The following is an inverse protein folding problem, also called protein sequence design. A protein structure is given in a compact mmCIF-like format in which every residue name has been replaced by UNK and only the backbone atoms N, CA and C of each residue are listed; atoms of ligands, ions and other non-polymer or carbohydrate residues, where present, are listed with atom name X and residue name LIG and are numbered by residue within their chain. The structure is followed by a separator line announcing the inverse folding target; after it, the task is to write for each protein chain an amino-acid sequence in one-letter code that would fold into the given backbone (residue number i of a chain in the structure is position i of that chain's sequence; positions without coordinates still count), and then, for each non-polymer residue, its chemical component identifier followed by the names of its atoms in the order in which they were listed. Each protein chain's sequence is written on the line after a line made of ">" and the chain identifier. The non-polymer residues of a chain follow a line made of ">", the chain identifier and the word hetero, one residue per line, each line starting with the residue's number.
data_IF_213662233878
#
_entry.id   IF_213662233878
#
_cell.length_a   1.000
_cell.length_b   1.000
_cell.length_c   1.000
_cell.angle_alpha   90.00
_cell.angle_beta   90.00
_cell.angle_gamma   90.00
#
_symmetry.space_group_name_H-M   'P 1'
#
loop_
_entity.id
_entity.type
_entity.pdbx_description
1 polymer ?
#
# COMPACT_ATOMS: atom_id res chain seq x y z
N UNK A 1 -5.31 5.02 9.80
CA UNK A 1 -4.80 4.85 8.56
C UNK A 1 -5.46 5.68 7.10
N UNK A 2 -4.22 5.41 6.23
CA UNK A 2 -4.93 6.16 5.06
C UNK A 2 -5.33 5.33 4.24
N UNK A 3 -6.65 5.16 3.70
CA UNK A 3 -7.19 4.19 2.23
C UNK A 3 -6.07 4.21 1.11
N UNK A 4 -5.36 5.16 0.82
CA UNK A 4 -4.63 4.96 -0.27
C UNK A 4 -2.94 3.97 0.54
N UNK A 5 -2.63 3.37 1.74
CA UNK A 5 -2.20 3.08 2.03
C UNK A 5 -2.72 1.21 2.10
N UNK A 6 -3.78 1.88 2.85
CA UNK A 6 -4.93 0.39 3.62
C UNK A 6 -5.37 -0.67 2.04
N UNK A 7 -5.52 -0.24 0.97
CA UNK A 7 -6.18 -0.29 -0.23
C UNK A 7 -5.46 -1.63 -0.78
N UNK A 8 -4.06 -1.18 -1.17
CA UNK A 8 -3.17 -2.32 -1.64
C UNK A 8 -2.43 -3.29 -0.65
N UNK A 9 -2.96 -2.96 1.23
CA UNK A 9 -2.50 -3.57 1.72
C UNK A 9 -3.26 -4.82 2.58
N UNK A 10 -4.50 -5.16 1.48
CA UNK A 10 -5.77 -5.80 2.33
C UNK A 10 -5.19 -6.76 3.49
N UNK A 11 -6.30 -8.01 4.15
CA UNK A 11 -6.05 -8.82 5.13
C UNK A 11 -6.47 -10.44 4.06
N UNK A 12 -7.29 -9.93 2.84
CA UNK A 12 -7.77 -10.95 2.31
C UNK A 12 -6.67 -11.18 1.14
N UNK A 13 -7.26 -11.63 -0.01
CA UNK A 13 -6.78 -12.02 -1.22
C UNK A 13 -7.48 -10.34 -2.34
N UNK A 14 -8.86 -9.92 -2.29
CA UNK A 14 -8.97 -8.98 -3.07
C UNK A 14 -8.62 -7.80 -2.57
N UNK A 15 -8.09 -6.68 -3.01
CA UNK A 15 -7.80 -5.54 -2.86
C UNK A 15 -8.95 -4.83 -2.39
N UNK A 16 -8.98 -3.26 -1.13
CA UNK A 16 -9.80 -2.43 -1.59
C UNK A 16 -9.93 -1.44 -2.39
N UNK A 17 -11.16 -0.41 -2.77
CA UNK A 17 -10.84 0.26 -3.34
C UNK A 17 -11.39 2.01 -2.29
N UNK A 18 -11.69 3.26 -3.03
CA UNK A 18 -12.16 4.07 -2.57
C UNK A 18 -11.63 4.40 -1.27
N UNK A 19 -12.35 5.62 -0.42
CA UNK A 19 -11.98 6.91 0.58
C UNK A 19 -12.57 5.70 1.64
N UNK A 20 -14.03 4.74 1.56
CA UNK A 20 -14.17 3.92 2.90
C UNK A 20 -13.24 2.76 2.88
N UNK A 21 -12.39 2.57 1.68
CA UNK A 21 -11.61 1.09 1.44
C UNK A 21 -12.78 -0.26 1.32
N UNK A 22 -13.65 0.50 0.93
CA UNK A 22 -14.70 -1.31 0.85
C UNK A 22 -13.92 -2.04 -0.28
N UNK A 23 -14.08 -3.55 -0.42
CA UNK A 23 -13.46 -4.49 -1.66
C UNK A 23 -14.27 -3.93 -2.78
N UNK A 24 -12.94 -3.92 -3.31
CA UNK A 24 -12.79 -3.42 -4.84
C UNK A 24 -13.95 -4.66 -5.91
N UNK A 25 -14.63 -3.69 -6.17
CA UNK A 25 -15.98 -3.77 -7.19
C UNK A 25 -15.64 -5.01 -7.39
N UNK A 26 -14.83 -5.16 -8.78
CA UNK A 26 -14.53 -6.24 -9.63
C UNK A 26 -13.82 -7.43 -9.11
N UNK A 27 -13.66 -7.42 -7.64
CA UNK A 27 -13.12 -8.91 -6.61
C UNK A 27 -12.18 -9.63 -7.57
N UNK A 28 -11.30 -8.91 -8.49
CA UNK A 28 -9.94 -9.29 -8.77
C UNK A 28 -9.26 -10.01 -7.76
N UNK A 29 -8.67 -11.41 -7.84
CA UNK A 29 -7.82 -11.91 -6.40
C UNK A 29 -6.14 -11.39 -7.27
N UNK A 30 -5.40 -11.36 -6.04
CA UNK A 30 -4.20 -11.30 -5.51
C UNK A 30 -3.38 -11.86 -6.66
N UNK A 31 -3.57 -13.05 -6.63
CA UNK A 31 -2.48 -14.11 -7.41
C UNK A 31 -1.42 -14.66 -6.83
N UNK A 32 -0.31 -15.64 -7.01
CA UNK A 32 0.99 -15.23 -6.19
C UNK A 32 1.89 -14.14 -6.06
N UNK A 33 2.21 -13.49 -7.28
CA UNK A 33 2.69 -12.25 -7.59
C UNK A 33 2.05 -10.86 -7.33
N UNK A 34 0.67 -10.96 -6.65
CA UNK A 34 0.13 -9.91 -6.67
C UNK A 34 -0.45 -9.20 -7.75
N UNK A 35 -0.49 -9.64 -9.21
CA UNK A 35 -0.96 -8.93 -10.38
C UNK A 35 -2.13 -9.68 -10.48
N UNK A 36 -3.29 -9.78 -10.29
CA UNK A 36 -4.00 -10.94 -10.23
C UNK A 36 -4.07 -11.67 -11.12
N UNK A 37 -5.20 -12.97 -10.51
CA UNK A 37 -5.18 -14.29 -11.67
C UNK A 37 -5.85 -14.74 -12.60
N UNK A 38 -5.85 -15.39 -13.63
CA UNK A 38 -6.38 -15.63 -14.87
C UNK A 38 -6.98 -14.63 -15.84
N UNK A 39 -7.02 -14.17 -16.40
CA UNK A 39 -8.33 -13.05 -17.20
C UNK A 39 -8.20 -11.60 -16.46
N UNK A 40 -8.12 -11.75 -14.85
CA UNK A 40 -8.25 -10.75 -14.11
C UNK A 40 -7.46 -10.52 -13.71
N UNK A 41 -5.85 -9.65 -14.81
CA UNK A 41 -4.53 -9.11 -14.50
C UNK A 41 -5.38 -7.77 -13.93
N UNK A 42 -4.55 -7.61 -12.80
CA UNK A 42 -4.39 -5.76 -12.50
C UNK A 42 -4.20 -4.77 -13.66
N UNK A 43 -3.13 -5.01 -14.37
CA UNK A 43 -2.62 -4.07 -15.25
C UNK A 43 -4.02 -4.17 -16.32
N UNK A 44 -5.24 -4.99 -16.54
CA UNK A 44 -6.27 -4.77 -17.72
C UNK A 44 -6.85 -3.37 -17.45
N UNK A 45 -6.86 -2.85 -16.31
CA UNK A 45 -7.76 -1.94 -16.11
C UNK A 45 -7.12 -0.78 -15.48
N UNK A 46 -6.06 -1.08 -14.79
CA UNK A 46 -4.64 -0.47 -14.34
C UNK A 46 -3.58 0.18 -15.15
N UNK A 47 -3.70 1.41 -16.15
CA UNK A 47 -2.37 1.63 -16.93
C UNK A 47 -1.34 2.24 -16.44
N UNK A 48 -0.16 2.35 -17.11
CA UNK A 48 1.05 2.82 -16.53
C UNK A 48 0.81 4.18 -16.24
N UNK A 49 -0.24 5.10 -16.27
CA UNK A 49 -1.15 6.48 -15.97
C UNK A 49 -2.43 6.62 -15.26
N UNK A 50 -2.63 7.14 -14.35
CA UNK A 50 -4.04 7.29 -14.33
C UNK A 50 -4.48 7.86 -14.95
N UNK A 51 -5.97 6.56 -15.34
CA UNK A 51 -7.02 7.04 -16.17
C UNK A 51 -7.96 8.27 -16.09
N UNK A 52 -7.85 9.76 -17.14
CA UNK A 52 -8.63 10.62 -16.64
C UNK A 52 -10.03 10.22 -16.48
N UNK A 53 -10.81 11.07 -15.51
CA UNK A 53 -11.94 11.29 -15.26
C UNK A 53 -12.48 10.77 -13.60
N UNK A 54 -13.32 10.95 -13.38
CA UNK A 54 -13.71 11.07 -11.87
C UNK A 54 -14.22 9.11 -11.94
N UNK A 55 -13.99 8.88 -10.74
CA UNK A 55 -13.99 7.04 -10.04
C UNK A 55 -13.31 6.32 -11.21
N UNK A 56 -12.48 6.65 -12.31
CA UNK A 56 -11.28 5.89 -12.57
C UNK A 56 -10.42 5.11 -12.35
N UNK A 57 -9.41 4.02 -12.80
CA UNK A 57 -8.58 3.07 -12.39
C UNK A 57 -7.21 4.39 -12.32
N UNK A 58 -6.68 4.08 -11.36
CA UNK A 58 -5.79 4.73 -10.85
C UNK A 58 -4.70 4.39 -11.45
N UNK A 59 -3.50 4.47 -12.19
CA UNK A 59 -2.54 3.91 -12.70
C UNK A 59 -1.10 4.11 -12.53
N UNK A 60 -0.29 2.76 -12.51
CA UNK A 60 1.53 2.69 -12.03
C UNK A 60 1.79 1.71 -13.12
N UNK A 61 3.09 2.48 -13.44
CA UNK A 61 3.92 0.89 -14.57
C UNK A 61 3.59 -0.17 -14.25
N UNK A 62 3.90 -0.47 -13.09
CA UNK A 62 4.11 -1.62 -11.72
C UNK A 62 2.87 -2.04 -10.99
N UNK A 63 1.63 -1.94 -11.34
CA UNK A 63 0.52 -1.91 -10.48
C UNK A 63 0.44 -3.64 -9.67
N UNK A 64 0.39 -3.35 -8.77
CA UNK A 64 -0.01 -5.09 -8.04
C UNK A 64 -0.11 -5.04 -6.74
N UNK A 65 0.17 -5.48 -6.19
CA UNK A 65 -0.37 -5.78 -4.49
C UNK A 65 0.48 -6.69 -4.19
N UNK A 66 1.01 -6.82 -2.66
CA UNK A 66 1.71 -7.45 -2.00
C UNK A 66 1.85 -9.26 -2.71
N UNK A 67 2.86 -9.31 -3.03
CA UNK A 67 2.31 -10.87 -3.04
C UNK A 67 1.92 -11.85 -2.31
N UNK A 68 1.57 -12.94 -2.81
CA UNK A 68 0.64 -13.74 -1.39
C UNK A 68 1.35 -14.61 0.28
N UNK A 69 2.45 -15.01 -0.78
CA UNK A 69 3.37 -15.01 0.35
C UNK A 69 3.87 -14.30 1.17
N UNK A 70 4.05 -12.82 1.26
CA UNK A 70 4.26 -11.49 1.77
C UNK A 70 3.19 -10.52 1.91
N UNK A 71 1.74 -10.54 2.20
CA UNK A 71 1.02 -9.69 2.43
C UNK A 71 1.48 -8.54 2.95
N UNK A 72 2.24 -8.44 3.65
CA UNK A 72 2.19 -6.94 4.24
C UNK A 72 0.34 -6.41 4.67
N UNK A 73 0.01 -7.02 6.02
CA UNK A 73 -1.46 -6.64 6.11
C UNK A 73 -1.84 -5.38 7.15
N UNK A 74 -2.21 -4.16 6.21
CA UNK A 74 -2.46 -3.05 7.15
C UNK A 74 -4.10 -2.68 7.72
N UNK A 75 -5.13 -3.70 7.07
CA UNK A 75 -6.32 -3.74 7.06
C UNK A 75 -6.45 -4.19 8.74
N UNK A 76 -7.55 -3.80 9.60
CA UNK A 76 -7.84 -4.30 11.02
C UNK A 76 -5.97 -4.41 11.79
N UNK A 77 -5.48 -3.87 11.48
CA UNK A 77 -3.97 -3.76 12.52
C UNK A 77 -4.01 -2.11 13.24
N UNK A 78 -3.81 -2.66 14.85
CA UNK A 78 -3.64 -1.33 15.31
C UNK A 78 -1.84 -0.80 15.10
N UNK A 79 -2.08 0.04 15.52
CA UNK A 79 -0.21 0.65 14.82
C UNK A 79 0.40 0.35 15.62
N UNK A 80 0.01 -0.25 16.90
CA UNK A 80 1.50 -1.01 17.53
C UNK A 80 1.54 -2.61 16.57
N UNK A 81 0.61 -3.12 16.52
CA UNK A 81 0.69 -4.12 15.04
C UNK A 81 1.44 -4.00 13.99
N UNK A 82 1.21 -2.90 13.31
CA UNK A 82 1.54 -2.37 12.05
C UNK A 82 3.46 -1.54 12.49
N UNK A 83 3.81 -1.08 13.46
CA UNK A 83 5.30 -0.81 13.93
C UNK A 83 5.84 -1.72 13.95
N UNK A 84 5.71 -2.88 14.40
CA UNK A 84 6.01 -4.12 14.58
C UNK A 84 6.51 -5.13 13.81
N UNK A 85 5.20 -4.85 13.07
CA UNK A 85 5.36 -5.90 11.45
C UNK A 85 6.43 -4.85 10.39
N UNK A 86 6.46 -3.87 10.46
CA UNK A 86 7.31 -3.13 9.53
C UNK A 86 8.64 -3.51 9.88
N UNK A 87 8.96 -3.80 10.96
CA UNK A 87 10.74 -4.37 11.42
C UNK A 87 10.57 -5.48 11.33
N UNK A 88 9.77 -6.33 11.51
CA UNK A 88 10.05 -7.49 11.11
C UNK A 88 10.63 -8.51 9.88
N UNK A 89 11.49 -8.29 9.75
CA UNK A 89 11.95 -9.05 8.46
C UNK A 89 10.91 -10.44 7.82
N UNK A 90 10.51 -10.65 8.54
CA UNK A 90 10.00 -11.99 8.50
C UNK A 90 8.31 -11.65 7.96
N UNK A 91 8.12 -10.30 7.99
CA UNK A 91 6.88 -9.93 7.40
C UNK A 91 6.94 -8.60 6.84
N UNK A 92 8.34 -7.96 6.57
CA UNK A 92 8.36 -7.12 5.84
C UNK A 92 8.66 -7.07 4.49
N UNK A 93 9.16 -8.35 3.94
CA UNK A 93 10.01 -9.39 2.79
C UNK A 93 11.33 -8.83 3.40
N UNK A 94 11.94 -9.15 4.04
CA UNK A 94 13.69 -9.05 4.23
C UNK A 94 14.24 -7.98 4.03
N UNK A 95 13.41 -6.52 4.57
CA UNK A 95 14.07 -5.59 4.12
C UNK A 95 14.33 -5.10 5.65
N UNK A 96 15.52 -4.42 5.47
CA UNK A 96 16.60 -4.01 6.74
C UNK A 96 16.22 -2.07 6.74
N UNK A 97 16.43 -1.37 7.47
CA UNK A 97 16.38 -0.06 7.52
C UNK A 97 16.34 0.76 6.64
N UNK A 98 17.82 0.40 5.81
CA UNK A 98 18.04 1.38 4.41
C UNK A 98 17.16 1.31 3.19
N UNK A 99 16.79 -0.58 3.20
CA UNK A 99 15.67 -0.93 2.30
C UNK A 99 14.24 -0.45 2.24
N UNK A 100 13.87 -0.18 4.00
CA UNK A 100 12.99 0.51 4.30
C UNK A 100 12.91 2.26 3.84
N UNK A 101 13.39 2.71 3.98
CA UNK A 101 14.06 4.05 3.84
C UNK A 101 13.79 4.47 1.98
N UNK A 102 14.27 3.23 1.59
CA UNK A 102 14.24 3.20 -0.10
C UNK A 102 12.81 2.64 -0.28
N UNK A 103 12.09 2.22 -0.14
CA UNK A 103 11.00 2.32 -0.40
C UNK A 103 9.70 3.12 -0.12
N UNK A 104 10.33 4.05 1.09
CA UNK A 104 9.34 5.05 1.07
C UNK A 104 9.22 5.72 -0.57
N UNK A 105 10.10 5.79 -1.34
CA UNK A 105 10.45 6.19 -2.72
C UNK A 105 9.55 5.17 -3.90
N UNK A 106 9.57 4.27 -3.58
CA UNK A 106 8.88 3.06 -4.49
C UNK A 106 7.86 3.37 -5.24
N UNK A 107 7.73 3.77 -6.48
CA UNK A 107 6.72 3.78 -7.24
C UNK A 107 5.18 3.72 -7.13
N UNK A 108 4.76 2.67 -6.65
CA UNK A 108 3.59 1.87 -5.90
C UNK A 108 3.04 3.10 -4.60
N UNK A 109 4.42 3.55 -3.43
CA UNK A 109 3.96 4.38 -2.62
C UNK A 109 3.48 5.48 -2.56
N UNK A 110 4.78 5.63 -3.94
CA UNK A 110 4.16 7.38 -4.88
C UNK A 110 3.09 7.48 -5.33
N UNK A 111 2.29 6.23 -5.66
CA UNK A 111 1.16 6.51 -6.44
C UNK A 111 0.21 6.56 -5.33
N UNK A 112 0.30 6.31 -3.99
CA UNK A 112 -0.62 6.90 -2.77
C UNK A 112 -1.03 8.10 -2.78
N UNK A 113 0.41 9.30 -3.47
CA UNK A 113 -0.13 10.65 -3.61
C UNK A 113 -0.51 11.09 -4.60
N UNK A 114 -0.97 10.58 -5.67
CA UNK A 114 -1.07 10.58 -7.08
C UNK A 114 -2.43 9.65 -7.15
N UNK A 115 -3.51 9.86 -6.37
CA UNK A 115 -4.79 9.08 -6.19
C UNK A 115 -5.78 9.57 -7.64
N UNK A 116 -6.74 8.33 -8.31
CA UNK A 116 -7.65 8.80 -9.59
C UNK A 116 -8.11 10.44 -9.03
N UNK A 117 -8.82 11.35 -10.16
CA UNK A 117 -9.94 12.27 -9.96
C UNK A 117 -10.79 11.77 -8.68
N UNK A 118 -11.02 12.77 -7.49
CA UNK A 118 -11.84 12.86 -7.05
C UNK A 118 -11.78 11.94 -5.60
N UNK A 119 -10.84 11.43 -5.40
CA UNK A 119 -10.43 10.19 -4.00
C UNK A 119 -9.27 11.49 -3.44
N UNK A 120 -8.96 11.06 -1.99
CA UNK A 120 -8.61 11.75 -1.28
C UNK A 120 -7.13 11.38 -1.24
N UNK A 121 -6.32 12.42 -0.83
CA UNK A 121 -5.13 12.39 -0.65
C UNK A 121 -4.65 11.80 0.98
N UNK A 122 -3.26 11.56 0.76
CA UNK A 122 -2.99 11.19 2.15
C UNK A 122 -3.33 12.21 3.59
N UNK A 123 -3.16 12.43 4.52
CA UNK A 123 -3.16 13.90 5.38
C UNK A 123 -1.94 14.62 5.59
N UNK A 124 -0.78 13.86 4.96
CA UNK A 124 0.29 14.36 4.77
C UNK A 124 1.07 14.76 3.19
N UNK A 125 1.89 15.33 3.03
CA UNK A 125 2.76 15.21 1.66
C UNK A 125 3.21 14.17 2.01
N UNK A 126 3.76 13.81 0.92
CA UNK A 126 4.71 12.00 0.91
C UNK A 126 6.20 13.04 1.32
N UNK A 127 6.45 14.33 1.41
CA UNK A 127 7.80 14.80 2.19
C UNK A 127 7.69 14.27 3.41
N UNK A 128 6.47 14.82 4.18
CA UNK A 128 6.44 15.32 5.69
C UNK A 128 6.24 13.57 6.02
N UNK A 129 5.38 12.72 5.29
CA UNK A 129 5.76 11.29 5.68
C UNK A 129 7.19 10.68 5.58
N UNK A 130 7.66 10.92 4.29
CA UNK A 130 9.38 10.51 4.34
C UNK A 130 10.31 10.58 5.38
N UNK A 131 10.06 12.23 5.88
CA UNK A 131 10.42 13.02 6.67
C UNK A 131 10.46 11.91 8.24
N UNK A 132 8.94 11.47 8.65
CA UNK A 132 8.72 10.87 9.59
C UNK A 132 9.00 9.48 9.92
N UNK A 133 8.80 9.18 8.80
CA UNK A 133 9.62 7.67 8.27
C UNK A 133 10.62 7.50 8.63
N UNK A 134 11.71 8.32 8.30
CA UNK A 134 12.63 7.98 8.37
C UNK A 134 13.31 8.74 9.61
N UNK A 135 12.63 9.40 10.43
CA UNK A 135 13.16 10.10 11.64
C UNK A 135 12.38 8.95 13.01
N UNK A 136 11.55 8.41 12.21
CA UNK A 136 11.24 7.12 13.06
C UNK A 136 11.92 5.74 13.15
N UNK A 137 12.67 5.28 11.90
CA UNK A 137 12.97 4.40 11.80
C UNK A 137 14.48 4.77 12.58
N UNK A 138 15.20 5.92 11.78
CA UNK A 138 16.57 5.75 12.83
C UNK A 138 16.83 6.11 14.36
N UNK A 139 15.37 6.48 15.28
CA UNK A 139 15.24 6.63 16.06
C UNK A 139 15.05 5.31 17.24
N UNK A 140 15.63 4.15 16.45
CA UNK A 140 14.46 2.91 17.01
C UNK A 140 13.84 2.42 16.61
N UNK A 141 12.58 3.04 15.77
CA UNK A 141 11.63 2.00 15.54
C UNK A 141 10.31 1.55 16.60
N UNK A 142 10.45 2.55 17.55
CA UNK A 142 9.79 2.13 18.35
C UNK A 142 7.86 1.97 18.24
N UNK A 143 7.40 0.87 18.81
CA UNK A 143 5.83 0.84 18.66
C UNK A 143 4.81 1.28 19.24
N UNK A 144 4.21 2.10 19.45
CA UNK A 144 3.57 2.44 20.02
C UNK A 144 2.48 1.80 21.35
N UNK A 145 2.20 1.86 22.73
CA UNK A 145 1.57 1.09 23.20
C UNK A 145 0.18 0.43 22.95
N UNK A 146 0.26 -0.90 23.04
CA UNK A 146 -0.94 -1.26 22.67
C UNK A 146 -1.71 -0.55 23.43
N UNK A 147 -3.48 -0.45 22.87
CA UNK A 147 -4.57 0.16 22.81
C UNK A 147 -5.50 -1.19 23.18
#
# INVERSE_FOLDING_TARGET
>A
MSPRCMNCHPSGDIPLQGDDSHIHTMQPKRGVDGKGLYAMKCTNCHQPENTPGPHTPPGNPNWHLPPANMKMVFQGRTAHQLAKQLIDPKQNGNKDIKKLIEHADDGLVLAGWKPAEGLKLPPMSHAEFKKAWITWLETGAYAPQPN
#
